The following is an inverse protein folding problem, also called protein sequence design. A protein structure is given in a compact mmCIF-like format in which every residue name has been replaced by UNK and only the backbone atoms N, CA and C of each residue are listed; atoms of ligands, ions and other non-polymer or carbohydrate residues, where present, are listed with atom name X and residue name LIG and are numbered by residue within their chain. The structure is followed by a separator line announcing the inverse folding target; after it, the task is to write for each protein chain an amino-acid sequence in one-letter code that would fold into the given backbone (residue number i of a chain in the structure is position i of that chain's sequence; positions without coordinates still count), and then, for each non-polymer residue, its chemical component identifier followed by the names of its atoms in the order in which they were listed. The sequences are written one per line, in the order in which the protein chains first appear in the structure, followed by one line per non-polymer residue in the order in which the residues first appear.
data_IF_544112490765
#
_entry.id   IF_544112490765
#
_cell.length_a   1.000
_cell.length_b   1.000
_cell.length_c   1.000
_cell.angle_alpha   90.00
_cell.angle_beta   90.00
_cell.angle_gamma   90.00
#
_symmetry.space_group_name_H-M   'P 1'
#
loop_
_entity.id
_entity.type
_entity.pdbx_description
1 polymer ?
#
# COMPACT_ATOMS: atom_id res chain seq x y z
N UNK A 1 47.32 -0.90 -18.81
CA UNK A 1 47.17 -1.46 -17.81
C UNK A 1 45.87 -2.44 -16.98
N UNK A 2 46.13 -3.39 -17.36
CA UNK A 2 45.02 -4.90 -16.58
C UNK A 2 44.35 -3.93 -15.54
N UNK A 3 43.06 -4.42 -15.55
CA UNK A 3 42.23 -4.55 -14.43
C UNK A 3 42.46 -5.90 -13.59
N UNK A 4 42.92 -6.11 -12.33
CA UNK A 4 42.95 -7.37 -12.51
C UNK A 4 41.60 -7.78 -12.05
N UNK A 5 41.93 -9.53 -12.46
CA UNK A 5 40.52 -10.16 -12.54
C UNK A 5 40.47 -10.94 -10.69
N UNK A 6 39.97 -9.96 -9.92
CA UNK A 6 39.57 -10.34 -8.58
C UNK A 6 38.47 -9.26 -8.56
N UNK A 7 37.30 -10.85 -8.60
CA UNK A 7 35.72 -10.23 -8.18
C UNK A 7 34.84 -11.00 -8.26
N UNK A 8 34.65 -12.32 -9.74
CA UNK A 8 33.62 -13.34 -9.31
C UNK A 8 33.93 -14.67 -8.20
N UNK A 9 34.87 -14.89 -8.47
CA UNK A 9 35.47 -16.11 -7.74
C UNK A 9 35.59 -16.40 -6.00
N UNK A 10 35.65 -14.60 -6.04
CA UNK A 10 35.32 -14.62 -4.43
C UNK A 10 33.58 -14.53 -3.64
N UNK A 11 33.27 -14.47 -4.78
CA UNK A 11 31.51 -14.44 -3.88
C UNK A 11 31.27 -15.86 -3.63
N UNK A 12 30.57 -15.88 -2.58
CA UNK A 12 30.36 -16.82 -1.94
C UNK A 12 28.69 -16.20 -1.14
N UNK A 13 28.03 -17.88 -0.98
CA UNK A 13 26.68 -17.93 0.03
C UNK A 13 27.31 -17.92 1.63
N UNK A 14 27.37 -16.89 2.46
CA UNK A 14 27.57 -17.10 4.22
C UNK A 14 28.89 -17.68 4.11
N UNK A 15 29.89 -17.59 2.98
CA UNK A 15 31.08 -18.36 3.23
C UNK A 15 30.92 -19.76 2.33
N UNK A 16 29.84 -20.18 2.07
CA UNK A 16 29.99 -21.54 1.09
C UNK A 16 29.94 -21.04 -0.65
N UNK A 17 30.91 -21.88 -1.47
CA UNK A 17 30.88 -21.42 -2.42
C UNK A 17 29.85 -21.96 -3.02
N UNK A 18 29.78 -20.68 -4.28
CA UNK A 18 28.12 -21.57 -5.31
C UNK A 18 28.24 -22.83 -5.58
N UNK A 19 29.24 -23.21 -6.47
CA UNK A 19 28.80 -24.54 -6.48
C UNK A 19 29.41 -25.89 -5.76
N UNK A 20 29.37 -25.50 -4.75
CA UNK A 20 29.14 -26.41 -3.29
C UNK A 20 28.13 -26.13 -2.69
N UNK A 21 26.75 -25.43 -2.91
CA UNK A 21 25.22 -25.16 -2.70
C UNK A 21 24.37 -26.17 -4.04
N UNK A 22 25.16 -26.99 -4.70
CA UNK A 22 24.50 -28.29 -5.54
C UNK A 22 23.55 -27.71 -6.06
N UNK A 23 23.07 -27.00 -6.61
CA UNK A 23 22.23 -26.02 -7.44
C UNK A 23 22.63 -26.53 -9.04
N UNK A 24 21.18 -26.87 -10.09
CA UNK A 24 21.54 -27.09 -11.33
C UNK A 24 20.42 -26.46 -11.99
N UNK A 25 20.07 -26.48 -12.83
CA UNK A 25 19.45 -25.53 -13.90
C UNK A 25 18.00 -25.99 -13.31
N UNK A 26 17.19 -26.16 -12.82
CA UNK A 26 16.06 -26.93 -12.36
C UNK A 26 15.59 -25.88 -11.52
N UNK A 27 13.91 -25.44 -11.77
CA UNK A 27 13.22 -24.44 -10.76
C UNK A 27 13.32 -24.46 -9.12
N UNK A 28 13.78 -23.56 -8.39
CA UNK A 28 13.56 -24.20 -7.00
C UNK A 28 12.19 -24.57 -6.88
N UNK A 29 11.67 -25.18 -6.03
CA UNK A 29 10.44 -26.04 -5.78
C UNK A 29 9.71 -26.83 -6.55
N UNK A 30 10.34 -26.52 -7.97
CA UNK A 30 9.67 -27.37 -8.59
C UNK A 30 10.83 -28.45 -9.81
N UNK A 31 10.49 -29.78 -8.89
CA UNK A 31 11.85 -30.49 -9.42
C UNK A 31 11.59 -31.09 -10.83
N UNK A 32 10.73 -31.01 -11.49
CA UNK A 32 10.19 -31.30 -13.02
C UNK A 32 10.53 -30.38 -14.01
N UNK A 33 10.82 -28.85 -13.45
CA UNK A 33 10.74 -28.22 -14.48
C UNK A 33 12.51 -27.52 -14.89
N UNK A 34 12.86 -27.79 -15.59
CA UNK A 34 14.25 -27.52 -16.32
C UNK A 34 14.14 -26.28 -16.74
N UNK A 35 14.63 -25.10 -16.44
CA UNK A 35 15.11 -24.34 -17.00
C UNK A 35 15.79 -23.69 -18.31
N UNK A 36 16.27 -25.00 -18.63
CA UNK A 36 17.00 -25.20 -19.94
C UNK A 36 17.64 -26.73 -20.06
N UNK A 37 17.55 -26.58 -21.65
CA UNK A 37 17.78 -27.90 -21.96
C UNK A 37 18.94 -28.85 -21.44
N UNK A 38 18.62 -29.97 -20.86
CA UNK A 38 19.68 -30.61 -19.86
C UNK A 38 19.96 -29.89 -18.79
N UNK A 39 19.10 -29.28 -17.95
CA UNK A 39 19.44 -28.35 -17.16
C UNK A 39 19.71 -29.16 -15.78
N UNK A 40 19.22 -30.03 -15.24
CA UNK A 40 19.34 -31.12 -14.25
C UNK A 40 20.74 -31.66 -14.61
N UNK A 41 21.39 -31.69 -15.97
CA UNK A 41 22.49 -31.96 -15.37
C UNK A 41 23.73 -31.34 -15.76
N UNK A 42 24.03 -29.94 -15.60
CA UNK A 42 24.20 -28.76 -15.21
C UNK A 42 24.21 -28.24 -14.21
N UNK A 43 25.39 -28.71 -13.24
CA UNK A 43 25.83 -27.81 -11.98
C UNK A 43 25.60 -26.19 -12.34
N UNK A 44 25.31 -25.46 -11.39
CA UNK A 44 25.27 -24.20 -11.42
C UNK A 44 26.73 -23.74 -10.66
N UNK A 45 27.65 -23.14 -11.23
CA UNK A 45 29.13 -22.59 -10.34
C UNK A 45 28.99 -20.93 -10.56
N UNK A 46 30.03 -20.47 -9.96
CA UNK A 46 30.10 -18.96 -9.91
C UNK A 46 29.77 -17.95 -11.59
N UNK A 47 30.45 -18.91 -12.47
CA UNK A 47 30.53 -18.51 -13.86
C UNK A 47 29.21 -18.50 -14.85
N UNK A 48 28.23 -19.20 -14.18
CA UNK A 48 27.12 -19.51 -14.89
C UNK A 48 26.03 -19.10 -13.89
N UNK A 49 26.13 -18.90 -12.88
CA UNK A 49 25.60 -18.02 -11.58
C UNK A 49 24.40 -17.25 -12.25
N UNK A 50 24.61 -15.68 -13.24
CA UNK A 50 23.80 -15.26 -13.92
C UNK A 50 23.16 -15.78 -14.59
N UNK A 51 23.16 -16.80 -15.29
CA UNK A 51 22.35 -17.45 -16.23
C UNK A 51 21.63 -18.23 -15.46
N UNK A 52 21.55 -18.49 -14.28
CA UNK A 52 20.72 -19.19 -13.45
C UNK A 52 19.79 -18.47 -13.04
N UNK A 53 20.24 -17.51 -12.19
CA UNK A 53 19.23 -16.35 -11.77
C UNK A 53 18.34 -15.69 -12.46
N UNK A 54 18.62 -14.96 -14.49
CA UNK A 54 17.87 -14.75 -15.55
C UNK A 54 17.26 -15.88 -15.57
N UNK A 55 17.26 -17.07 -15.74
CA UNK A 55 16.31 -18.05 -16.19
C UNK A 55 15.07 -17.88 -14.87
N UNK A 56 15.80 -18.04 -13.81
CA UNK A 56 14.76 -18.39 -12.67
C UNK A 56 13.57 -17.19 -12.41
N UNK A 57 14.37 -16.18 -12.76
CA UNK A 57 13.50 -14.76 -12.38
C UNK A 57 12.76 -14.51 -14.03
N UNK A 58 13.07 -15.14 -14.78
CA UNK A 58 12.25 -14.87 -15.98
C UNK A 58 10.86 -15.92 -16.04
N UNK A 59 10.96 -17.08 -15.41
CA UNK A 59 9.99 -18.15 -15.47
C UNK A 59 8.92 -17.91 -13.98
N UNK A 60 9.74 -17.09 -13.24
CA UNK A 60 9.07 -16.57 -12.14
C UNK A 60 7.53 -15.31 -12.92
N UNK A 61 8.18 -14.51 -13.42
CA UNK A 61 7.89 -13.19 -13.53
C UNK A 61 7.20 -13.18 -14.48
N UNK A 62 7.42 -14.01 -16.10
CA UNK A 62 7.05 -13.83 -17.58
C UNK A 62 6.50 -15.20 -17.73
N UNK A 63 7.19 -16.49 -17.46
CA UNK A 63 6.76 -17.54 -18.71
C UNK A 63 5.74 -18.32 -17.47
N UNK A 64 6.02 -18.65 -16.19
CA UNK A 64 4.98 -19.26 -15.59
C UNK A 64 3.85 -18.40 -15.32
N UNK A 65 3.94 -17.11 -15.12
CA UNK A 65 2.55 -16.46 -14.81
C UNK A 65 1.76 -16.20 -16.39
N UNK A 66 2.50 -16.31 -17.65
CA UNK A 66 2.17 -15.53 -18.84
C UNK A 66 0.28 -15.63 -19.36
N UNK A 67 -0.27 -16.99 -18.98
CA UNK A 67 -1.59 -17.44 -18.88
C UNK A 67 -2.41 -16.59 -18.28
N UNK A 68 -1.65 -16.11 -17.21
CA UNK A 68 -3.08 -15.53 -16.31
C UNK A 68 -2.54 -13.72 -16.58
N UNK A 69 -1.32 -13.40 -16.90
CA UNK A 69 -1.29 -11.87 -17.51
C UNK A 69 -1.74 -11.91 -18.75
N UNK A 70 -1.76 -12.46 -19.91
CA UNK A 70 -2.36 -12.48 -21.20
C UNK A 70 -4.02 -12.32 -20.70
N UNK A 71 -4.62 -13.23 -20.05
CA UNK A 71 -5.76 -12.72 -19.50
C UNK A 71 -6.19 -11.57 -18.95
N UNK A 72 -5.77 -11.23 -17.85
CA UNK A 72 -5.49 -9.43 -17.20
C UNK A 72 -5.20 -8.70 -18.54
N UNK A 73 -4.16 -8.63 -19.28
CA UNK A 73 -3.77 -8.21 -20.43
C UNK A 73 -5.54 -7.78 -21.87
N UNK A 74 -5.60 -8.72 -21.60
CA UNK A 74 -6.57 -8.98 -22.51
C UNK A 74 -8.35 -8.22 -22.03
N UNK A 75 -8.50 -8.23 -20.73
CA UNK A 75 -9.33 -7.87 -19.75
C UNK A 75 -9.30 -6.37 -19.64
N UNK A 76 -8.01 -5.69 -19.57
CA UNK A 76 -7.55 -4.63 -19.83
C UNK A 76 -7.56 -4.07 -20.71
N UNK A 77 -7.41 -4.22 -21.86
CA UNK A 77 -7.59 -3.38 -23.61
C UNK A 77 -9.07 -3.44 -23.51
N UNK A 78 -9.81 -4.24 -23.30
CA UNK A 78 -11.04 -4.31 -22.93
C UNK A 78 -11.78 -2.94 -22.77
N UNK A 79 -11.52 -1.98 -22.05
CA UNK A 79 -12.25 -1.15 -21.49
C UNK A 79 -11.06 0.15 -21.26
N UNK A 80 -9.42 -0.03 -21.29
CA UNK A 80 -8.57 0.69 -21.69
C UNK A 80 -7.29 0.25 -22.54
N UNK A 81 -7.06 1.03 -23.65
CA UNK A 81 -5.67 0.69 -24.52
C UNK A 81 -4.51 0.32 -23.72
N UNK A 82 -3.68 -1.04 -23.50
CA UNK A 82 -2.83 -0.87 -22.16
C UNK A 82 -1.66 0.00 -23.23
N UNK A 83 -1.56 0.14 -24.10
CA UNK A 83 -0.50 0.66 -24.83
C UNK A 83 -0.83 2.42 -24.68
N UNK A 84 -1.12 2.68 -24.03
CA UNK A 84 -1.30 4.41 -23.81
C UNK A 84 -0.25 4.56 -22.44
N UNK A 85 -0.44 2.82 -21.51
CA UNK A 85 0.63 3.26 -20.55
C UNK A 85 2.05 3.21 -20.80
N UNK A 86 2.52 3.03 -21.85
CA UNK A 86 3.77 3.23 -22.43
C UNK A 86 4.45 4.52 -22.11
N UNK A 87 3.77 5.45 -21.60
CA UNK A 87 4.16 6.67 -21.34
C UNK A 87 4.45 7.13 -20.10
N UNK A 88 4.59 6.09 -19.10
CA UNK A 88 4.56 6.13 -18.30
C UNK A 88 5.31 5.25 -17.04
N UNK A 89 6.45 5.68 -16.69
CA UNK A 89 7.32 4.44 -15.55
C UNK A 89 6.69 4.09 -14.79
N UNK A 90 7.24 2.23 -14.40
CA UNK A 90 6.53 1.78 -13.26
C UNK A 90 6.19 2.37 -12.16
N UNK A 91 6.79 3.17 -11.82
CA UNK A 91 6.67 3.82 -10.22
C UNK A 91 5.43 4.99 -10.88
N UNK A 92 5.50 5.55 -11.87
CA UNK A 92 4.35 6.81 -12.12
C UNK A 92 2.88 5.93 -12.10
N UNK A 93 2.81 4.79 -13.03
CA UNK A 93 1.95 3.86 -12.85
C UNK A 93 1.13 3.80 -11.82
N UNK A 94 1.97 3.36 -10.61
CA UNK A 94 1.41 2.58 -9.18
C UNK A 94 0.52 4.00 -8.63
N UNK A 95 1.41 5.34 -9.29
CA UNK A 95 0.63 6.19 -8.43
C UNK A 95 -1.01 6.98 -9.32
N UNK A 96 -0.70 6.75 -10.62
CA UNK A 96 -2.09 6.14 -11.27
C UNK A 96 -2.97 5.64 -10.50
N UNK A 97 -2.61 4.25 -10.64
CA UNK A 97 -3.77 3.01 -9.89
C UNK A 97 -3.79 3.01 -8.87
N UNK A 98 -2.66 3.66 -7.81
CA UNK A 98 -3.26 3.37 -6.32
C UNK A 98 -3.41 4.58 -5.64
N UNK A 99 -3.00 5.72 -6.24
CA UNK A 99 -3.10 7.28 -5.79
C UNK A 99 -1.50 7.35 -5.27
N UNK A 100 -1.23 8.87 -5.16
CA UNK A 100 0.00 9.02 -4.74
C UNK A 100 0.56 8.51 -3.63
N UNK A 101 1.30 7.61 -3.84
CA UNK A 101 2.60 7.10 -2.70
C UNK A 101 3.56 8.30 -2.33
N UNK A 102 3.28 8.37 -1.13
CA UNK A 102 4.10 9.13 0.01
C UNK A 102 5.29 8.77 -0.26
N UNK A 103 5.98 9.18 -1.42
CA UNK A 103 7.88 8.92 -1.60
C UNK A 103 8.28 9.83 -1.15
N UNK A 104 9.59 9.47 -0.57
CA UNK A 104 10.17 10.22 0.18
C UNK A 104 10.12 12.23 -0.26
N UNK A 105 10.27 12.56 -1.45
CA UNK A 105 10.23 13.92 -1.99
C UNK A 105 8.44 14.49 -2.58
N UNK A 106 7.58 13.38 -1.52
CA UNK A 106 6.10 13.83 -2.09
C UNK A 106 5.21 13.70 -1.00
N UNK A 107 5.90 13.72 0.73
CA UNK A 107 5.10 13.55 1.92
C UNK A 107 4.37 15.03 1.79
N UNK A 108 3.11 14.98 1.34
CA UNK A 108 2.05 16.30 1.67
C UNK A 108 2.01 16.46 2.89
N UNK A 109 2.39 17.21 3.82
CA UNK A 109 2.10 17.29 5.46
C UNK A 109 0.62 17.71 5.51
N UNK A 110 -0.36 16.97 6.01
CA UNK A 110 -2.22 17.41 6.24
C UNK A 110 -2.22 18.89 7.36
N UNK A 111 -2.19 20.32 6.65
CA UNK A 111 -2.10 20.68 7.59
C UNK A 111 -3.81 21.15 7.60
N UNK A 112 -3.88 21.78 8.86
CA UNK A 112 -5.56 22.32 9.86
C UNK A 112 -6.27 22.68 7.80
N UNK A 113 -5.54 23.99 7.49
CA UNK A 113 -6.23 24.95 7.11
C UNK A 113 -6.71 24.03 5.25
N UNK A 114 -6.16 23.02 4.66
CA UNK A 114 -6.24 21.88 3.68
C UNK A 114 -7.20 21.58 4.24
N UNK A 115 -6.98 20.75 5.29
CA UNK A 115 -8.00 20.06 5.78
C UNK A 115 -9.39 20.71 5.84
N UNK A 116 -9.44 22.04 6.38
CA UNK A 116 -11.01 21.92 6.48
C UNK A 116 -11.57 22.27 4.85
N UNK A 117 -10.81 22.69 4.34
CA UNK A 117 -10.71 23.39 3.13
C UNK A 117 -11.60 22.14 1.99
N UNK A 118 -11.18 20.88 2.11
CA UNK A 118 -11.26 19.93 1.58
C UNK A 118 -12.12 18.45 2.31
N UNK A 119 -12.35 18.77 3.89
CA UNK A 119 -13.22 17.77 4.30
C UNK A 119 -14.43 18.38 4.49
N UNK A 120 -15.63 17.64 4.40
CA UNK A 120 -16.95 18.45 4.94
C UNK A 120 -17.24 18.33 6.30
N UNK A 121 -18.44 18.85 7.11
CA UNK A 121 -18.97 18.57 8.43
C UNK A 121 -20.65 18.38 8.06
N UNK A 122 -21.34 17.37 8.81
CA UNK A 122 -22.56 17.74 8.31
C UNK A 122 -23.57 17.00 9.78
N UNK A 123 -24.76 17.10 10.45
CA UNK A 123 -25.47 16.15 11.08
C UNK A 123 -25.21 16.17 12.94
N UNK A 124 -25.05 17.82 13.01
CA UNK A 124 -24.84 18.13 14.01
C UNK A 124 -23.13 18.01 14.77
N UNK A 125 -22.38 18.79 13.63
CA UNK A 125 -20.89 18.87 13.54
C UNK A 125 -20.47 20.33 12.46
N UNK A 126 -20.23 21.15 12.57
CA UNK A 126 -19.95 22.46 11.72
C UNK A 126 -18.51 22.51 12.03
N UNK A 127 -17.77 23.23 10.70
CA UNK A 127 -16.26 23.22 10.72
C UNK A 127 -15.64 23.80 12.24
N UNK A 128 -16.20 24.80 12.26
CA UNK A 128 -16.11 25.59 13.91
C UNK A 128 -16.34 24.81 15.19
N UNK A 129 -16.72 23.59 15.19
CA UNK A 129 -16.92 22.59 16.28
C UNK A 129 -15.99 22.10 16.58
N UNK A 130 -15.80 22.25 18.32
CA UNK A 130 -14.60 21.62 19.09
C UNK A 130 -14.35 20.46 18.34
N UNK A 131 -14.82 19.19 18.71
CA UNK A 131 -14.40 18.00 18.10
C UNK A 131 -13.85 17.81 16.77
N UNK A 132 -14.21 18.90 15.45
CA UNK A 132 -13.25 18.83 14.12
C UNK A 132 -12.26 19.90 14.67
N UNK A 133 -12.13 20.50 15.26
CA UNK A 133 -11.06 21.04 15.59
C UNK A 133 -9.85 20.22 16.04
N UNK A 134 -10.37 19.43 17.33
CA UNK A 134 -9.04 18.34 17.90
C UNK A 134 -9.21 17.37 16.63
N UNK A 135 -10.20 16.98 15.53
CA UNK A 135 -9.78 16.44 14.42
C UNK A 135 -8.55 16.78 13.79
N UNK A 136 -9.12 17.45 13.09
CA UNK A 136 -8.14 17.99 12.27
C UNK A 136 -6.58 18.46 12.84
N UNK A 137 -6.39 19.10 14.10
CA UNK A 137 -4.79 18.92 14.72
C UNK A 137 -4.65 17.59 15.43
N UNK A 138 -5.37 16.66 15.41
CA UNK A 138 -4.58 15.53 15.56
C UNK A 138 -4.36 14.55 13.93
N UNK A 139 -4.97 14.89 12.85
CA UNK A 139 -4.38 14.41 11.80
C UNK A 139 -3.22 15.02 11.07
N UNK A 140 -3.39 16.37 11.41
CA UNK A 140 -2.28 17.19 11.26
C UNK A 140 -0.39 17.47 11.81
N UNK A 141 -0.82 16.20 13.32
CA UNK A 141 0.48 15.67 14.26
C UNK A 141 0.82 14.43 14.08
N UNK A 142 -0.59 13.18 12.41
CA UNK A 142 -0.06 12.32 12.17
C UNK A 142 1.28 11.86 11.68
N UNK A 143 2.35 11.44 11.81
CA UNK A 143 3.12 10.34 11.33
C UNK A 143 2.98 9.68 9.84
N UNK A 144 3.70 9.55 8.93
CA UNK A 144 3.11 8.82 7.71
C UNK A 144 2.46 7.27 8.01
N UNK A 145 2.82 6.76 8.91
CA UNK A 145 2.13 5.40 9.14
C UNK A 145 0.55 5.40 9.75
N UNK A 146 0.74 6.10 10.37
CA UNK A 146 -0.57 7.07 11.24
C UNK A 146 -1.22 7.32 10.18
N UNK A 147 -0.82 8.30 9.32
CA UNK A 147 -2.06 8.49 7.93
C UNK A 147 -1.76 7.38 7.11
N UNK A 148 -1.52 6.42 7.10
CA UNK A 148 -2.01 5.38 6.12
C UNK A 148 -2.78 4.61 6.89
N UNK A 149 -2.43 4.71 7.76
CA UNK A 149 -4.07 3.64 8.89
C UNK A 149 -5.54 4.41 8.80
N UNK A 150 -5.01 5.62 9.20
CA UNK A 150 -6.24 6.07 9.38
C UNK A 150 -7.00 6.46 7.37
N UNK A 151 -6.42 6.63 6.89
CA UNK A 151 -6.31 6.49 5.34
C UNK A 151 -7.41 5.40 4.74
N UNK A 152 -6.76 4.09 5.49
CA UNK A 152 -7.26 2.64 4.94
C UNK A 152 -8.80 2.88 5.92
N UNK A 153 -8.68 3.09 7.08
CA UNK A 153 -10.23 2.72 8.13
C UNK A 153 -11.02 3.82 7.21
N UNK A 154 -10.62 5.15 6.90
CA UNK A 154 -11.76 5.84 6.28
C UNK A 154 -12.21 5.87 5.13
N UNK A 155 -11.26 5.71 4.10
CA UNK A 155 -11.49 5.18 2.35
C UNK A 155 -11.29 3.88 2.45
N UNK A 156 -10.70 2.65 3.17
CA UNK A 156 -10.60 1.52 2.42
C UNK A 156 -9.13 1.47 1.69
N UNK A 157 -8.54 2.86 1.32
CA UNK A 157 -6.98 2.70 0.64
C UNK A 157 -6.32 3.34 1.54
N UNK A 158 -5.04 2.92 1.69
CA UNK A 158 -3.89 3.57 2.56
C UNK A 158 -3.40 4.40 1.97
N UNK A 159 -3.69 5.22 0.55
CA UNK A 159 -3.04 6.30 -0.31
C UNK A 159 -4.78 7.01 -0.88
N UNK A 160 -4.09 8.63 -0.70
CA UNK A 160 -5.23 9.47 -1.30
C UNK A 160 -5.01 9.06 -2.95
N UNK A 161 -6.13 9.60 -3.58
CA UNK A 161 -5.71 9.80 -5.08
C UNK A 161 -5.01 10.40 -5.64
N UNK A 162 -4.26 10.59 -7.08
CA UNK A 162 -3.87 11.81 -6.96
C UNK A 162 -4.92 13.33 -7.32
N UNK A 163 -3.81 14.27 -6.36
CA UNK A 163 -4.79 15.67 -6.20
C UNK A 163 -5.04 15.46 -4.70
N UNK A 164 -5.07 14.26 -3.63
CA UNK A 164 -5.11 14.42 -2.03
C UNK A 164 -6.64 14.50 -1.71
N UNK A 165 -6.79 15.15 -0.89
CA UNK A 165 -8.20 14.96 0.28
C UNK A 165 -9.41 15.80 -1.01
N UNK A 166 -8.88 16.51 -1.50
CA UNK A 166 -9.76 17.99 -2.55
C UNK A 166 -10.08 16.23 -4.01
N UNK A 167 -9.46 15.66 -4.20
CA UNK A 167 -9.93 14.36 -5.29
C UNK A 167 -10.76 13.54 -4.25
N UNK A 168 -10.97 13.15 -3.24
CA UNK A 168 -12.02 12.33 -3.10
C UNK A 168 -13.05 12.25 -3.32
N UNK A 169 -13.89 11.45 -4.22
CA UNK A 169 -15.45 11.75 -4.27
C UNK A 169 -16.04 10.15 -4.10
N UNK A 170 -16.82 10.87 -3.03
CA UNK A 170 -17.50 12.20 -2.51
C UNK A 170 -16.48 12.42 -1.54
N UNK A 171 -16.13 13.81 -1.73
CA UNK A 171 -15.00 14.26 -0.04
C UNK A 171 -15.70 13.74 1.23
N UNK A 172 -14.55 13.95 2.16
CA UNK A 172 -14.13 13.05 3.66
C UNK A 172 -15.54 14.10 4.50
N UNK A 173 -16.55 13.50 4.78
CA UNK A 173 -17.51 13.86 5.66
C UNK A 173 -17.34 13.27 6.64
N UNK A 174 -17.36 14.30 8.04
CA UNK A 174 -17.61 14.55 9.43
C UNK A 174 -18.35 14.00 9.99
N UNK A 175 -19.05 13.70 10.51
CA UNK A 175 -20.20 13.57 11.20
C UNK A 175 -20.48 13.28 12.65
N UNK A 176 -21.43 13.89 13.63
CA UNK A 176 -21.69 13.64 14.52
C UNK A 176 -21.96 12.41 14.76
N UNK A 177 -21.59 10.84 15.60
CA UNK A 177 -22.33 9.73 15.86
C UNK A 177 -23.35 10.17 17.08
N UNK A 178 -24.66 10.06 16.56
CA UNK A 178 -25.82 10.13 17.38
C UNK A 178 -25.56 8.91 18.95
N UNK A 179 -25.88 9.76 20.28
CA UNK A 179 -25.62 8.72 21.05
C UNK A 179 -27.17 8.80 22.26
N UNK A 180 -27.28 8.08 23.12
CA UNK A 180 -28.79 8.44 23.79
C UNK A 180 -27.98 8.73 25.12
N UNK A 181 -28.53 9.45 25.62
CA UNK A 181 -28.30 10.52 26.82
C UNK A 181 -27.59 10.28 28.41
N UNK A 182 -27.68 9.09 28.35
CA UNK A 182 -26.79 8.04 29.15
C UNK A 182 -25.58 7.85 29.11
N UNK A 183 -25.06 7.61 27.88
CA UNK A 183 -23.93 7.26 26.78
C UNK A 183 -22.61 7.72 27.68
N UNK A 184 -21.65 7.70 28.18
CA UNK A 184 -20.19 8.21 27.71
C UNK A 184 -19.58 8.53 26.21
N UNK A 185 -19.29 9.25 25.24
CA UNK A 185 -18.98 9.50 24.38
C UNK A 185 -17.61 8.70 24.10
N UNK A 186 -16.64 8.62 25.02
CA UNK A 186 -15.34 7.63 24.94
C UNK A 186 -15.41 6.44 24.91
N UNK A 187 -16.87 5.75 25.52
CA UNK A 187 -16.65 4.25 25.52
C UNK A 187 -16.82 3.96 23.90
N UNK A 188 -17.26 4.70 23.44
CA UNK A 188 -17.60 4.22 21.81
C UNK A 188 -16.19 4.39 20.56
N UNK A 189 -15.91 3.83 20.03
CA UNK A 189 -15.31 4.21 18.63
C UNK A 189 -15.73 4.79 17.84
N UNK A 190 -15.23 5.54 16.83
CA UNK A 190 -15.61 6.05 15.60
C UNK A 190 -16.46 4.89 14.82
N UNK A 191 -17.22 5.40 13.67
CA UNK A 191 -17.29 3.95 12.57
C UNK A 191 -17.43 4.98 11.37
N UNK A 192 -17.30 4.07 10.42
CA UNK A 192 -16.99 4.92 9.04
C UNK A 192 -17.56 4.03 7.88
N UNK A 193 -18.06 4.60 7.34
CA UNK A 193 -18.97 4.18 5.77
C UNK A 193 -18.26 4.21 4.30
N UNK A 194 -16.57 3.25 3.94
CA UNK A 194 -15.47 3.79 3.47
C UNK A 194 -16.18 4.39 2.01
N UNK A 195 -17.24 3.18 1.63
CA UNK A 195 -17.77 3.70 0.12
C UNK A 195 -18.49 5.07 -0.10
N UNK A 196 -18.57 5.85 0.62
CA UNK A 196 -18.93 7.44 0.74
C UNK A 196 -18.23 8.18 1.83
N UNK A 197 -17.06 7.93 1.66
CA UNK A 197 -15.54 8.66 2.77
C UNK A 197 -16.48 9.43 4.01
N UNK A 198 -17.14 8.48 4.48
CA UNK A 198 -17.90 9.29 5.85
C UNK A 198 -17.90 8.46 7.45
N UNK A 199 -17.58 9.52 8.40
CA UNK A 199 -16.74 9.57 9.55
C UNK A 199 -17.76 9.66 10.03
N UNK A 200 -18.36 9.11 11.34
CA UNK A 200 -19.25 9.03 12.64
C UNK A 200 -18.42 9.23 13.49
N UNK A 201 -18.20 10.41 14.21
CA UNK A 201 -17.15 10.91 14.83
C UNK A 201 -18.14 10.76 16.54
N UNK A 202 -17.74 10.45 18.02
CA UNK A 202 -17.74 10.78 18.79
C UNK A 202 -17.88 11.88 19.50
N UNK A 203 -18.42 12.63 20.17
CA UNK A 203 -18.19 14.03 20.34
C UNK A 203 -17.37 13.88 22.16
N UNK A 204 -15.68 13.19 21.74
CA UNK A 204 -15.20 13.15 22.89
C UNK A 204 -14.71 13.86 23.91
N UNK A 205 -14.43 14.01 25.20
CA UNK A 205 -14.85 14.59 26.21
C UNK A 205 -13.04 15.62 25.76
N UNK A 206 -12.18 14.77 25.20
CA UNK A 206 -10.56 15.51 25.02
C UNK A 206 -10.35 15.40 24.27
N UNK A 207 -9.18 15.91 23.35
CA UNK A 207 -8.37 15.70 22.07
C UNK A 207 -7.79 14.60 22.30
N UNK A 208 -7.32 14.48 23.38
CA UNK A 208 -6.49 12.84 24.01
C UNK A 208 -7.51 11.48 23.64
N UNK A 209 -8.63 11.55 24.47
CA UNK A 209 -9.33 10.44 23.86
C UNK A 209 -9.75 10.66 22.45
N UNK A 210 -10.52 11.57 21.46
CA UNK A 210 -10.03 11.40 20.44
C UNK A 210 -9.34 10.54 19.68
N UNK A 211 -8.01 10.76 20.09
CA UNK A 211 -6.97 10.41 18.86
C UNK A 211 -6.53 9.24 19.47
N UNK A 212 -6.79 8.51 20.50
CA UNK A 212 -7.16 7.25 21.42
C UNK A 212 -7.58 5.99 20.65
N UNK A 213 -9.30 6.55 20.46
CA UNK A 213 -9.91 6.13 20.14
C UNK A 213 -9.99 5.84 18.38
N UNK A 214 -9.23 6.97 17.69
CA UNK A 214 -9.22 6.76 16.26
C UNK A 214 -8.06 6.14 15.72
N UNK A 215 -6.55 5.90 16.84
CA UNK A 215 -5.57 5.14 16.83
C UNK A 215 -6.06 3.61 16.85
N UNK A 216 -7.11 3.37 17.55
CA UNK A 216 -7.65 2.00 18.18
C UNK A 216 -8.73 1.74 17.14
N UNK A 217 -9.41 2.34 16.25
CA UNK A 217 -10.26 1.99 15.29
C UNK A 217 -9.89 1.81 14.23
N UNK A 218 -8.44 2.94 13.93
CA UNK A 218 -7.71 2.45 12.83
C UNK A 218 -6.27 1.15 12.48
N UNK A 219 -6.28 1.06 13.60
CA UNK A 219 -5.42 -0.23 14.00
C UNK A 219 -5.89 -1.63 14.00
N UNK A 220 -6.86 -1.60 14.71
CA UNK A 220 -8.05 -2.81 14.67
C UNK A 220 -9.03 -3.18 14.50
N UNK A 221 -9.62 -1.89 13.42
CA UNK A 221 -11.00 -1.95 12.40
C UNK A 221 -10.43 -3.01 11.54
N UNK A 222 -8.89 -2.99 10.92
CA UNK A 222 -8.42 -3.30 9.59
C UNK A 222 -8.47 -4.80 9.26
N UNK A 223 -8.95 -5.82 10.36
CA UNK A 223 -8.72 -7.11 10.15
C UNK A 223 -9.96 -7.43 10.33
N UNK A 224 -11.28 -6.61 11.22
CA UNK A 224 -12.45 -7.22 11.66
C UNK A 224 -13.92 -6.66 10.71
N UNK A 225 -14.70 -7.67 9.67
CA UNK A 225 -15.55 -7.09 9.36
C UNK A 225 -16.82 -7.56 10.47
N UNK A 226 -17.08 -6.99 11.59
CA UNK A 226 -18.38 -7.36 12.23
C UNK A 226 -19.16 -6.72 11.04
N UNK A 227 -20.33 -6.78 11.05
CA UNK A 227 -21.45 -6.74 10.55
C UNK A 227 -22.16 -6.42 11.99
N UNK A 228 -22.23 -4.69 11.56
CA UNK A 228 -23.46 -4.51 12.40
C UNK A 228 -25.34 -4.80 11.89
#
# INVERSE_FOLDING_TARGET
MSVPALGIDALDLDGCPIADLGLDFVLPGHPNIELRRGGRDTAVTIHNLHQYIALVTHWFLVEGVSRQFEALREGFDSVFPVNRLRMFYPEELENVFCGAGLGAATHQRWDVRMLAECCRTDHGFTQDSQPIQYFYDILNNYNRDEQRLFLQFVTGSPRLPTGGFKALTPPLTIVRKKMDGNQNPDDYLPSVMTCVNYLKLPEYSSREAMRQKLKVAASEGSMSFHLS
#
